data_IF_027638867501
#
_entry.id   IF_027638867501
#
_cell.length_a   1.000
_cell.length_b   1.000
_cell.length_c   1.000
_cell.angle_alpha   90.00
_cell.angle_beta   90.00
_cell.angle_gamma   90.00
#
_symmetry.space_group_name_H-M   'P 1'
#
loop_
_entity.id
_entity.type
_entity.pdbx_description
1 polymer ?
#
# COMPACT_ATOMS: atom_id res chain seq x y z
N UNK A 1 13.45 -6.56 32.07
CA UNK A 1 12.72 -6.33 30.62
C UNK A 1 12.07 -4.93 30.54
N UNK A 2 12.35 -4.75 29.11
CA UNK A 2 12.45 -3.59 28.45
C UNK A 2 10.90 -2.50 28.28
N UNK A 3 10.52 -1.25 28.61
CA UNK A 3 9.71 -0.82 27.93
C UNK A 3 8.54 -1.24 27.52
N UNK A 4 8.65 -1.20 25.94
CA UNK A 4 8.15 -2.41 25.02
C UNK A 4 7.89 -3.59 25.31
N UNK A 5 8.37 -4.18 26.08
CA UNK A 5 7.58 -5.52 26.34
C UNK A 5 6.52 -5.35 27.32
N UNK A 6 7.23 -4.45 28.35
CA UNK A 6 5.94 -4.47 29.32
C UNK A 6 4.56 -4.23 28.53
N UNK A 7 4.82 -3.49 27.86
CA UNK A 7 3.55 -2.51 26.97
C UNK A 7 2.61 -3.27 26.07
N UNK A 8 3.57 -4.54 25.55
CA UNK A 8 3.21 -5.75 24.90
C UNK A 8 2.18 -6.69 25.69
N UNK A 9 2.85 -7.07 27.08
CA UNK A 9 1.70 -7.87 28.06
C UNK A 9 0.49 -6.57 28.72
N UNK A 10 0.51 -5.54 29.09
CA UNK A 10 -0.27 -4.48 29.74
C UNK A 10 -1.66 -4.60 28.09
N UNK A 11 -1.11 -4.77 27.02
CA UNK A 11 -1.82 -4.46 26.10
C UNK A 11 -3.16 -5.61 25.81
N UNK A 12 -3.02 -6.86 26.09
CA UNK A 12 -4.17 -8.10 26.59
C UNK A 12 -4.22 -8.04 27.71
N UNK A 13 -4.00 -7.01 28.98
CA UNK A 13 -4.45 -7.10 30.31
C UNK A 13 -6.27 -6.81 30.20
N UNK A 14 -6.76 -7.02 30.89
CA UNK A 14 -8.59 -6.47 30.90
C UNK A 14 -8.29 -5.40 32.35
N UNK A 15 -7.01 -5.76 32.73
CA UNK A 15 -7.47 -3.95 33.82
C UNK A 15 -6.41 -2.79 33.32
N UNK A 16 -6.46 -2.78 31.73
CA UNK A 16 -5.76 -1.66 30.95
C UNK A 16 -6.75 -0.16 30.75
N UNK A 17 -6.47 0.81 31.58
CA UNK A 17 -6.70 1.91 31.41
C UNK A 17 -6.12 2.96 30.75
N UNK A 18 -6.88 3.35 29.69
CA UNK A 18 -6.56 4.32 28.78
C UNK A 18 -6.53 5.66 28.82
N UNK A 19 -5.51 6.49 29.17
CA UNK A 19 -5.34 8.12 29.69
C UNK A 19 -4.61 8.87 28.08
N UNK A 20 -5.12 9.20 27.87
CA UNK A 20 -5.00 10.24 26.38
C UNK A 20 -3.68 11.54 27.21
N UNK A 21 -3.83 11.57 27.93
CA UNK A 21 -2.30 12.66 28.48
C UNK A 21 -1.58 12.05 28.74
N UNK A 22 -1.40 10.73 29.33
CA UNK A 22 -0.12 9.26 29.32
C UNK A 22 -0.02 8.58 29.32
N UNK A 23 -1.30 7.70 28.44
CA UNK A 23 -1.01 6.97 27.76
C UNK A 23 -1.34 5.67 28.24
N UNK A 24 -1.00 4.26 28.53
CA UNK A 24 -1.55 3.00 29.47
C UNK A 24 -1.03 3.06 30.79
N UNK A 25 -2.69 2.62 31.27
CA UNK A 25 -2.13 2.92 32.81
C UNK A 25 -2.77 1.82 33.47
N UNK A 26 -2.21 0.92 34.88
CA UNK A 26 -2.82 0.38 35.42
C UNK A 26 -4.52 0.73 35.75
N UNK A 27 -5.55 0.22 35.47
CA UNK A 27 -6.94 0.33 35.77
C UNK A 27 -7.24 0.17 37.53
N UNK A 28 -5.73 -0.67 38.22
CA UNK A 28 -5.99 -1.08 39.31
C UNK A 28 -5.13 0.15 40.53
N UNK A 29 -3.57 0.13 39.77
CA UNK A 29 -2.39 0.98 41.12
C UNK A 29 -2.59 2.55 40.11
N UNK A 30 -3.55 2.50 38.95
CA UNK A 30 -3.24 3.72 38.07
C UNK A 30 -2.11 4.35 37.79
N UNK A 31 -1.08 3.27 37.86
CA UNK A 31 0.49 3.74 37.42
C UNK A 31 0.89 3.55 36.18
N UNK A 32 2.36 3.24 35.88
CA UNK A 32 2.83 2.43 35.35
C UNK A 32 2.91 1.32 35.06
N UNK A 33 3.21 0.43 34.10
CA UNK A 33 4.08 -0.46 34.40
C UNK A 33 5.56 -0.71 35.00
N UNK A 34 4.96 -1.17 35.95
CA UNK A 34 7.00 -1.36 36.87
C UNK A 34 7.15 -3.02 37.65
N UNK A 35 7.09 -3.79 36.42
CA UNK A 35 7.49 -5.10 36.98
C UNK A 35 8.40 -5.92 35.73
N UNK A 36 9.06 -6.83 36.33
CA UNK A 36 10.65 -7.13 36.14
C UNK A 36 10.45 -7.95 35.12
N UNK A 37 9.79 -9.33 35.60
CA UNK A 37 9.76 -9.96 34.26
C UNK A 37 7.82 -10.41 33.82
N UNK A 38 7.04 -10.53 35.23
CA UNK A 38 5.62 -10.32 34.73
C UNK A 38 4.84 -9.93 35.65
N UNK A 39 3.67 -9.39 34.91
CA UNK A 39 2.51 -8.47 36.12
C UNK A 39 1.79 -9.73 37.29
N UNK A 40 1.97 -9.62 38.69
CA UNK A 40 1.08 -10.84 39.70
C UNK A 40 0.04 -10.57 39.57
N UNK A 41 -0.59 -9.49 38.88
CA UNK A 41 -2.69 -9.14 39.13
C UNK A 41 -2.83 -9.14 37.26
N UNK A 42 -2.04 -9.82 36.57
CA UNK A 42 -2.72 -10.11 35.15
C UNK A 42 -3.86 -10.26 34.94
N UNK A 43 -4.57 -10.22 34.55
CA UNK A 43 -5.50 -11.13 34.00
C UNK A 43 -5.72 -11.18 32.57
N UNK A 44 -5.70 -12.06 31.53
CA UNK A 44 -5.70 -11.92 29.94
C UNK A 44 -7.24 -12.00 29.67
N UNK A 45 -7.50 -11.16 28.84
CA UNK A 45 -8.67 -10.55 28.13
C UNK A 45 -8.61 -11.40 26.77
N UNK A 46 -9.17 -12.72 26.62
CA UNK A 46 -9.46 -13.90 25.13
C UNK A 46 -9.88 -12.28 24.29
N UNK A 47 -11.03 -11.41 24.15
CA UNK A 47 -11.27 -11.22 23.09
C UNK A 47 -10.33 -10.50 22.69
N UNK A 48 -9.21 -9.60 23.05
CA UNK A 48 -8.40 -8.42 22.90
C UNK A 48 -7.56 -9.89 22.19
N UNK A 49 -6.83 -10.41 22.65
CA UNK A 49 -5.66 -11.26 22.75
C UNK A 49 -6.32 -11.86 20.65
N UNK A 50 -7.55 -12.66 20.72
CA UNK A 50 -8.41 -12.83 19.83
C UNK A 50 -8.16 -11.56 18.54
N UNK A 51 -8.84 -10.48 18.87
CA UNK A 51 -8.41 -9.32 18.02
C UNK A 51 -7.02 -9.12 17.53
N UNK A 52 -6.12 -9.05 18.26
CA UNK A 52 -4.90 -8.73 17.67
C UNK A 52 -4.34 -9.52 17.25
N UNK A 53 -4.54 -11.42 17.39
CA UNK A 53 -4.20 -12.52 16.05
C UNK A 53 -4.73 -12.53 15.06
N UNK A 54 -6.04 -12.07 14.86
CA UNK A 54 -7.08 -11.67 13.76
C UNK A 54 -6.86 -10.56 13.07
N UNK A 55 -5.99 -8.98 13.55
CA UNK A 55 -5.51 -7.94 12.57
C UNK A 55 -4.20 -8.62 12.43
N UNK A 56 -3.20 -9.27 12.51
CA UNK A 56 -1.97 -10.29 12.29
C UNK A 56 -2.27 -10.90 11.10
N UNK A 57 -3.57 -11.66 11.11
CA UNK A 57 -4.18 -12.61 9.97
C UNK A 57 -4.65 -11.56 8.95
N UNK A 58 -5.14 -10.81 9.09
CA UNK A 58 -5.96 -9.90 7.91
C UNK A 58 -4.84 -9.19 7.15
N UNK A 59 -3.77 -8.37 7.96
CA UNK A 59 -3.02 -7.92 6.93
C UNK A 59 -2.24 -8.42 5.74
N UNK A 60 -1.98 -10.06 5.84
CA UNK A 60 -1.55 -10.64 4.31
C UNK A 60 -2.70 -10.72 3.72
N UNK A 61 -3.94 -10.68 4.18
CA UNK A 61 -4.46 -11.06 2.97
C UNK A 61 -4.93 -9.57 1.99
N UNK A 62 -5.05 -8.38 2.68
CA UNK A 62 -5.16 -7.46 2.45
C UNK A 62 -4.51 -7.02 1.02
N UNK A 63 -3.35 -7.60 0.74
CA UNK A 63 -2.26 -7.16 0.00
C UNK A 63 -2.79 -7.95 -1.49
N UNK A 64 -2.88 -9.34 -0.71
CA UNK A 64 -2.76 -10.48 -2.05
C UNK A 64 -4.77 -9.87 -2.57
N UNK A 65 -5.64 -9.62 -1.70
CA UNK A 65 -6.47 -8.82 -2.08
C UNK A 65 -6.90 -8.29 -3.03
N UNK A 66 -5.94 -7.58 -3.34
CA UNK A 66 -5.15 -6.17 -4.69
C UNK A 66 -5.15 -6.56 -5.84
N UNK A 67 -4.96 -7.75 -5.86
CA UNK A 67 -4.71 -8.43 -7.21
C UNK A 67 -5.40 -9.65 -7.11
N UNK A 68 -5.92 -10.43 -6.69
CA UNK A 68 -6.84 -11.66 -7.23
C UNK A 68 -8.50 -10.95 -6.44
N UNK A 69 -9.06 -9.99 -7.78
CA UNK A 69 -10.78 -10.25 -7.61
C UNK A 69 -11.41 -11.19 -7.53
N UNK A 70 -12.35 -11.11 -6.69
CA UNK A 70 -13.40 -12.46 -6.24
C UNK A 70 -13.46 -13.14 -7.25
N UNK A 71 -13.99 -14.39 -7.19
CA UNK A 71 -14.18 -15.74 -7.72
C UNK A 71 -14.86 -15.49 -9.14
N UNK A 72 -15.80 -14.13 -9.47
CA UNK A 72 -16.28 -13.91 -11.34
C UNK A 72 -15.59 -13.35 -11.67
N UNK A 73 -14.12 -12.60 -11.32
CA UNK A 73 -13.63 -11.39 -12.49
C UNK A 73 -12.34 -12.09 -12.96
N UNK A 74 -12.37 -12.93 -13.46
CA UNK A 74 -10.68 -13.10 -13.76
C UNK A 74 -10.29 -12.81 -15.02
N UNK A 75 -11.30 -11.83 -16.06
CA UNK A 75 -10.96 -11.65 -16.84
C UNK A 75 -10.41 -10.59 -16.79
N UNK A 76 -10.83 -9.44 -16.16
CA UNK A 76 -10.16 -8.45 -15.86
C UNK A 76 -8.84 -8.07 -15.60
N UNK A 77 -7.75 -8.89 -14.35
CA UNK A 77 -6.71 -8.46 -14.26
C UNK A 77 -5.90 -9.26 -15.51
N UNK A 78 -6.22 -10.33 -16.45
CA UNK A 78 -5.62 -10.56 -17.46
C UNK A 78 -5.69 -9.71 -18.71
N UNK A 79 -6.60 -9.04 -18.56
CA UNK A 79 -6.52 -7.80 -19.73
C UNK A 79 -5.47 -6.87 -19.45
N UNK A 80 -5.63 -6.20 -18.20
CA UNK A 80 -4.43 -5.12 -17.47
C UNK A 80 -2.79 -6.05 -17.75
N UNK A 81 -2.87 -7.34 -17.52
CA UNK A 81 -1.48 -8.01 -17.88
C UNK A 81 -1.46 -7.93 -19.60
N UNK A 82 -2.32 -8.09 -20.33
CA UNK A 82 -1.90 -8.45 -21.07
C UNK A 82 -1.48 -7.41 -21.93
N UNK A 83 -2.26 -6.23 -21.49
CA UNK A 83 -2.11 -4.76 -22.37
C UNK A 83 -0.56 -4.18 -21.62
N UNK A 84 -0.36 -4.15 -20.33
CA UNK A 84 0.76 -3.75 -19.58
C UNK A 84 2.38 -4.64 -20.87
N UNK A 85 1.93 -5.74 -20.49
CA UNK A 85 2.97 -6.60 -21.41
C UNK A 85 3.08 -6.12 -22.70
N UNK A 86 1.87 -5.89 -23.93
CA UNK A 86 2.12 -5.42 -25.06
C UNK A 86 2.90 -3.97 -25.56
N UNK A 87 2.73 -3.04 -24.22
CA UNK A 87 3.23 -1.88 -24.28
C UNK A 87 4.59 -2.17 -23.49
N UNK A 88 5.09 -3.07 -23.13
CA UNK A 88 6.64 -3.39 -22.61
C UNK A 88 7.15 -3.79 -23.58
N UNK A 89 6.60 -4.53 -24.16
CA UNK A 89 7.43 -5.12 -25.58
C UNK A 89 7.42 -4.31 -26.45
N UNK A 90 6.45 -3.25 -26.93
CA UNK A 90 6.25 -2.03 -27.96
C UNK A 90 7.98 -1.28 -27.21
N UNK A 91 7.59 -0.71 -26.03
CA UNK A 91 9.13 -0.38 -25.40
C UNK A 91 10.94 -0.83 -25.66
N UNK A 92 10.63 -2.11 -24.95
CA UNK A 92 12.15 -2.77 -25.58
C UNK A 92 12.21 -3.04 -26.91
N UNK A 93 11.32 -3.29 -27.76
CA UNK A 93 11.64 -3.26 -29.02
C UNK A 93 12.16 -2.17 -29.77
N UNK A 94 12.20 -1.52 -29.28
CA UNK A 94 12.66 0.04 -29.83
C UNK A 94 14.36 -0.03 -29.90
N UNK A 95 14.66 -1.33 -30.34
CA UNK A 95 15.85 -1.99 -30.31
C UNK A 95 16.03 -0.52 -32.17
N UNK A 96 16.62 0.61 -31.80
CA UNK A 96 17.23 1.45 -32.83
C UNK A 96 16.46 1.74 -34.74
N UNK A 97 14.99 0.62 -34.07
CA UNK A 97 13.75 1.52 -35.61
C UNK A 97 12.90 2.01 -35.74
N UNK A 98 13.09 3.23 -34.84
CA UNK A 98 12.43 4.13 -34.59
C UNK A 98 13.52 5.92 -34.58
N UNK A 99 13.47 5.87 -35.56
CA UNK A 99 14.29 7.39 -36.24
C UNK A 99 12.83 7.98 -36.46
N UNK A 100 11.87 8.63 -35.80
CA UNK A 100 10.85 9.58 -36.13
C UNK A 100 11.42 10.94 -36.40
N UNK A 101 11.20 10.40 -37.73
CA UNK A 101 12.04 11.78 -38.93
C UNK A 101 11.02 12.90 -38.57
N UNK A 102 11.05 14.31 -38.13
CA UNK A 102 10.88 15.26 -37.83
C UNK A 102 9.77 15.24 -39.71
N UNK A 103 10.40 15.51 -40.55
CA UNK A 103 8.97 14.89 -41.63
C UNK A 103 8.04 14.11 -41.41
N UNK A 104 8.21 13.41 -40.77
CA UNK A 104 6.83 12.33 -40.58
C UNK A 104 5.86 13.20 -39.71
N UNK A 105 6.54 14.05 -38.98
CA UNK A 105 5.52 14.78 -37.57
C UNK A 105 4.83 16.22 -39.20
N UNK A 106 5.80 16.45 -39.50
CA UNK A 106 5.12 17.64 -40.80
C UNK A 106 3.34 17.09 -41.18
N UNK A 107 3.72 15.90 -42.18
CA UNK A 107 2.75 15.18 -42.95
C UNK A 107 1.53 14.81 -42.22
N UNK A 108 1.62 14.46 -40.81
CA UNK A 108 0.84 14.03 -39.79
C UNK A 108 -0.70 14.73 -39.53
N UNK A 109 -0.42 16.10 -39.42
CA UNK A 109 -1.45 17.18 -39.11
C UNK A 109 -0.91 18.48 -39.64
N UNK A 110 -0.37 18.75 -40.62
CA UNK A 110 0.12 19.97 -40.95
C UNK A 110 -0.40 20.49 -42.35
N UNK A 111 -1.22 20.87 -42.64
CA UNK A 111 -1.37 22.05 -44.05
C UNK A 111 -0.54 22.81 -44.16
N UNK A 112 0.58 23.02 -43.84
CA UNK A 112 1.34 24.06 -44.01
C UNK A 112 1.49 24.37 -45.62
N UNK A 113 0.27 25.07 -45.62
CA UNK A 113 0.26 25.85 -46.89
C UNK A 113 1.71 27.08 -46.91
N UNK A 114 2.46 27.04 -47.28
CA UNK A 114 3.84 28.26 -47.16
C UNK A 114 3.21 29.38 -46.92
N UNK A 115 3.30 29.94 -46.09
CA UNK A 115 3.05 32.24 -45.69
C UNK A 115 4.21 32.70 -46.40
N UNK A 116 5.12 32.22 -47.28
CA UNK A 116 5.89 32.67 -47.60
C UNK A 116 6.55 32.44 -48.99
N UNK A 117 6.16 32.72 -50.06
CA UNK A 117 5.49 34.17 -50.52
C UNK A 117 4.62 34.81 -51.62
N UNK A 118 3.87 35.28 -51.38
CA UNK A 118 2.72 36.23 -52.84
C UNK A 118 4.12 36.84 -52.79
N UNK A 119 4.00 37.30 -54.10
CA UNK A 119 4.58 38.10 -54.50
C UNK A 119 6.55 38.33 -55.02
N UNK A 120 7.31 38.28 -56.07
CA UNK A 120 7.32 39.05 -56.91
C UNK A 120 8.11 38.60 -58.53
N UNK A 121 8.17 39.42 -59.20
CA UNK A 121 7.61 38.70 -60.19
C UNK A 121 8.33 37.76 -61.13
#
# INVERSE_FOLDING_TARGET
MNKEQRLEICKVCKNRKLDFSIGLLCGLTNKFADFDDNCPDFSEDEKENKRIKQQAKNSRGQIFDLFFVGKHYYATPIIWYLNITMYAILAISSNNYFSIHPEALLYWGANFKPLTLHHEP
#
